data_IF_501163941974
#
_entry.id   IF_501163941974
#
_cell.length_a   1.000
_cell.length_b   1.000
_cell.length_c   1.000
_cell.angle_alpha   90.00
_cell.angle_beta   90.00
_cell.angle_gamma   90.00
#
_symmetry.space_group_name_H-M   'P 1'
#
loop_
_entity.id
_entity.type
_entity.pdbx_description
1 polymer ?
#
# COMPACT_ATOMS: atom_id res chain seq x y z
N UNK A 1 -9.58 -14.83 11.40
CA UNK A 1 -10.96 -14.44 12.17
C UNK A 1 -10.57 -12.29 12.10
N UNK A 2 -11.81 -12.01 12.15
CA UNK A 2 -11.57 -10.49 12.53
C UNK A 2 -11.99 -10.60 14.23
N UNK A 3 -10.86 -10.35 15.07
CA UNK A 3 -11.08 -10.06 15.85
C UNK A 3 -11.02 -8.69 16.35
N UNK A 4 -10.88 -7.73 15.79
CA UNK A 4 -11.21 -6.20 16.32
C UNK A 4 -11.61 -4.97 15.67
N UNK A 5 -12.53 -4.55 15.85
CA UNK A 5 -12.86 -2.95 14.56
C UNK A 5 -12.32 -2.02 16.09
N UNK A 6 -12.03 -0.70 14.80
CA UNK A 6 -11.49 0.27 15.27
C UNK A 6 -12.34 1.02 14.74
N UNK A 7 -13.40 2.27 15.20
CA UNK A 7 -14.32 3.25 14.78
C UNK A 7 -13.47 4.46 15.24
N UNK A 8 -12.97 5.63 14.57
CA UNK A 8 -12.26 6.44 15.01
C UNK A 8 -12.49 7.72 14.07
N UNK A 9 -12.12 7.39 12.78
CA UNK A 9 -11.89 8.14 11.85
C UNK A 9 -12.99 8.80 11.25
N UNK A 10 -13.43 10.05 10.76
CA UNK A 10 -14.73 10.70 10.35
C UNK A 10 -14.82 10.37 9.07
N UNK A 11 -13.80 10.22 8.38
CA UNK A 11 -13.57 9.39 6.77
C UNK A 11 -13.03 8.43 6.43
N UNK A 12 -13.51 7.61 5.39
CA UNK A 12 -12.60 7.03 4.90
C UNK A 12 -11.01 6.70 4.84
N UNK A 13 -10.67 5.60 5.41
CA UNK A 13 -9.02 5.18 5.66
C UNK A 13 -8.36 4.84 4.58
N UNK A 14 -7.78 5.49 3.84
CA UNK A 14 -7.33 5.45 2.67
C UNK A 14 -5.53 4.84 2.88
N UNK A 15 -5.00 4.63 3.75
CA UNK A 15 -3.22 4.29 4.05
C UNK A 15 -3.39 3.72 5.42
N UNK A 16 -2.36 2.99 5.24
CA UNK A 16 -2.26 2.01 6.85
C UNK A 16 -0.19 1.46 6.63
N UNK A 17 0.09 2.05 7.47
CA UNK A 17 2.11 1.76 7.51
C UNK A 17 2.07 1.40 8.96
N UNK A 18 2.94 0.19 9.22
CA UNK A 18 3.35 -0.39 10.40
C UNK A 18 4.56 0.03 10.72
N UNK A 19 4.83 0.82 11.96
CA UNK A 19 6.09 0.71 12.60
C UNK A 19 7.03 -0.47 12.52
N UNK A 20 8.29 -0.23 12.16
CA UNK A 20 9.67 -1.08 12.23
C UNK A 20 9.59 -2.04 13.65
N UNK A 21 9.25 -1.69 14.99
CA UNK A 21 9.19 -2.26 15.88
C UNK A 21 8.36 -3.16 16.27
N UNK A 22 7.09 -2.77 15.19
CA UNK A 22 5.48 -3.84 15.59
C UNK A 22 4.78 -3.48 16.78
N UNK A 23 5.31 -1.85 17.53
CA UNK A 23 4.96 -1.72 18.55
C UNK A 23 3.45 -0.30 18.23
N UNK A 24 3.46 -0.08 17.27
CA UNK A 24 1.83 1.07 16.31
C UNK A 24 2.35 0.68 15.15
N UNK A 25 0.64 1.42 14.96
CA UNK A 25 1.04 1.14 13.35
C UNK A 25 0.09 2.85 13.35
N UNK A 26 0.39 3.39 12.02
CA UNK A 26 -0.60 4.58 11.54
C UNK A 26 -1.40 4.41 10.71
N UNK A 27 -2.50 5.10 10.46
CA UNK A 27 -3.51 5.41 9.31
C UNK A 27 -3.37 7.13 8.98
N UNK A 28 -4.11 6.87 7.66
CA UNK A 28 -4.31 7.81 6.95
C UNK A 28 -5.55 8.12 6.61
N UNK A 29 -6.26 9.28 6.25
CA UNK A 29 -7.92 9.03 5.84
C UNK A 29 -8.44 10.43 5.21
N UNK A 30 -9.23 10.54 4.85
CA UNK A 30 -10.35 11.43 4.10
C UNK A 30 -10.13 12.33 5.24
N UNK A 31 -10.66 12.47 6.58
CA UNK A 31 -10.64 13.30 7.44
C UNK A 31 -9.70 14.38 7.47
N UNK A 32 -8.33 13.97 6.57
CA UNK A 32 -7.30 14.63 6.28
C UNK A 32 -6.28 14.79 7.70
N UNK A 33 -6.73 13.55 8.73
CA UNK A 33 -6.04 13.78 9.99
C UNK A 33 -4.94 12.15 9.45
N UNK A 34 -4.13 11.98 10.10
CA UNK A 34 -2.98 10.26 10.84
C UNK A 34 -3.63 10.40 11.99
N UNK A 35 -3.77 8.96 12.65
CA UNK A 35 -4.01 8.42 13.49
C UNK A 35 -2.67 7.31 14.05
N UNK A 36 -2.15 7.25 14.89
CA UNK A 36 -1.43 6.18 15.60
C UNK A 36 -2.31 5.64 16.48
N UNK A 37 -2.18 4.11 16.51
CA UNK A 37 -2.90 2.83 16.97
C UNK A 37 -1.60 2.38 17.56
N UNK A 38 -1.69 1.86 19.19
CA UNK A 38 -1.07 0.54 19.88
C UNK A 38 -1.49 -0.65 19.05
N UNK A 39 -0.46 -1.81 18.32
CA UNK A 39 -0.89 -2.56 18.14
C UNK A 39 -1.73 -4.31 18.88
N UNK A 40 -1.36 -3.71 20.16
CA UNK A 40 -1.48 -5.25 21.26
C UNK A 40 -3.10 -4.54 21.60
N UNK A 41 -3.31 -3.04 21.87
CA UNK A 41 -4.22 -2.57 22.67
C UNK A 41 -5.09 -1.94 21.67
N UNK A 42 -4.72 -1.76 20.47
CA UNK A 42 -5.93 -1.04 19.40
C UNK A 42 -6.49 0.32 20.11
N UNK A 43 -5.58 0.92 21.19
CA UNK A 43 -5.92 2.30 21.29
C UNK A 43 -5.61 3.20 20.52
N UNK A 44 -6.17 4.74 20.26
CA UNK A 44 -5.20 5.29 20.16
C UNK A 44 -4.22 6.09 20.97
N UNK A 45 -3.07 6.59 20.33
CA UNK A 45 -2.16 7.06 20.71
C UNK A 45 -2.02 8.30 20.77
N UNK A 46 -2.26 8.63 19.05
CA UNK A 46 -1.76 10.30 19.12
C UNK A 46 -2.60 10.44 17.42
N UNK A 47 -3.06 11.50 17.55
CA UNK A 47 -3.33 12.16 16.41
C UNK A 47 -2.84 13.26 15.58
N UNK A 48 -2.49 13.04 14.10
CA UNK A 48 -1.54 14.01 13.65
C UNK A 48 -2.25 14.63 12.67
N UNK A 49 -2.20 16.09 12.42
CA UNK A 49 -2.89 16.94 11.99
C UNK A 49 -2.02 17.84 11.03
N UNK A 50 -2.51 18.18 10.10
CA UNK A 50 -1.38 19.18 8.91
C UNK A 50 -1.49 19.43 7.87
N UNK A 51 -2.11 18.18 6.88
CA UNK A 51 -2.93 17.85 5.84
C UNK A 51 -4.34 18.51 5.49
N UNK A 52 -4.18 19.49 4.31
CA UNK A 52 -5.42 19.94 4.28
C UNK A 52 -6.29 19.29 3.03
N UNK A 53 -6.02 18.25 3.13
CA UNK A 53 -6.96 17.33 1.87
C UNK A 53 -6.67 15.71 2.52
N UNK A 54 -7.51 14.75 2.16
CA UNK A 54 -7.30 13.54 1.67
C UNK A 54 -6.16 12.77 2.26
N UNK A 55 -5.81 12.13 3.32
CA UNK A 55 -4.43 11.36 3.35
C UNK A 55 -4.24 10.28 2.38
N UNK A 56 -3.38 10.40 1.39
CA UNK A 56 -3.35 8.91 0.36
C UNK A 56 -2.69 7.95 1.22
N UNK A 57 -1.53 8.57 1.35
CA UNK A 57 -0.07 7.15 1.47
C UNK A 57 0.54 7.35 2.90
N UNK A 58 1.17 6.45 3.08
CA UNK A 58 1.75 6.56 4.27
C UNK A 58 3.08 5.83 4.46
N UNK A 59 3.63 6.01 5.05
CA UNK A 59 5.37 5.09 5.18
C UNK A 59 5.90 5.31 6.55
N UNK A 60 6.58 4.31 6.88
CA UNK A 60 7.34 4.43 7.90
C UNK A 60 8.98 4.35 8.05
N UNK A 61 9.78 4.81 8.04
CA UNK A 61 11.21 4.99 8.40
C UNK A 61 11.80 3.92 8.84
N UNK A 62 12.67 2.66 8.54
CA UNK A 62 13.33 2.00 9.50
C UNK A 62 14.43 2.27 9.96
N UNK A 63 14.94 3.20 9.58
CA UNK A 63 16.27 3.79 9.74
C UNK A 63 16.17 5.03 10.54
N UNK A 64 15.50 5.97 10.43
CA UNK A 64 15.41 7.34 11.48
C UNK A 64 14.03 7.59 11.63
N UNK A 65 13.97 7.83 12.91
CA UNK A 65 12.24 8.41 14.04
C UNK A 65 11.55 9.26 12.93
N UNK A 66 11.62 9.27 11.42
CA UNK A 66 10.80 9.62 10.84
C UNK A 66 9.04 8.72 9.82
N UNK A 67 8.30 9.71 9.76
CA UNK A 67 6.75 8.84 9.36
C UNK A 67 6.96 9.94 8.10
N UNK A 68 6.45 9.60 6.73
CA UNK A 68 6.23 10.00 5.35
C UNK A 68 4.75 10.28 5.44
N UNK A 69 3.72 10.87 4.58
CA UNK A 69 2.61 11.40 4.37
C UNK A 69 2.42 12.18 3.18
N UNK A 70 1.73 11.06 1.99
CA UNK A 70 1.05 12.27 0.77
C UNK A 70 -0.09 12.09 0.85
N UNK A 71 -0.82 13.49 0.33
CA UNK A 71 -2.56 13.87 -0.11
C UNK A 71 -3.09 14.28 -1.49
N UNK A 72 -4.37 14.46 -1.39
CA UNK A 72 -5.22 15.06 -2.71
C UNK A 72 -4.24 16.32 -2.37
N UNK A 73 -3.82 17.35 -1.04
CA UNK A 73 -3.05 18.42 -1.24
C UNK A 73 -1.72 18.97 -2.21
N UNK A 74 -1.27 17.65 -3.22
CA UNK A 74 -0.11 17.99 -3.39
C UNK A 74 0.86 17.24 -2.48
N UNK A 75 0.89 17.97 -1.69
CA UNK A 75 2.24 17.69 -0.66
C UNK A 75 2.41 16.12 -0.20
N UNK A 76 3.77 16.34 -0.10
CA UNK A 76 4.34 15.35 1.16
C UNK A 76 5.13 16.01 2.32
N UNK A 77 4.94 14.99 3.47
CA UNK A 77 5.30 16.13 4.43
C UNK A 77 5.96 14.89 5.52
N UNK A 78 7.10 15.20 5.99
CA UNK A 78 8.03 14.26 6.62
C UNK A 78 7.70 14.75 8.02
N UNK A 79 7.28 13.66 9.18
CA UNK A 79 7.19 13.77 10.35
C UNK A 79 7.97 13.13 11.29
N UNK A 80 8.32 14.30 12.09
CA UNK A 80 9.35 13.94 13.63
C UNK A 80 8.33 12.95 14.53
N UNK A 81 8.92 11.89 14.97
CA UNK A 81 7.65 10.96 15.52
C UNK A 81 8.26 11.16 17.49
N UNK A 82 9.63 11.71 17.66
CA UNK A 82 9.70 12.53 18.69
C UNK A 82 8.93 13.27 19.24
N UNK A 83 9.17 14.45 18.56
CA UNK A 83 8.41 16.07 18.65
C UNK A 83 7.34 15.88 17.79
N UNK A 84 6.59 14.93 16.95
CA UNK A 84 5.28 14.72 16.57
C UNK A 84 4.78 16.11 15.51
N UNK A 85 5.75 16.14 14.82
CA UNK A 85 5.76 17.90 13.87
C UNK A 85 6.09 17.53 12.50
N UNK A 86 5.74 18.06 12.04
CA UNK A 86 6.07 18.45 11.03
C UNK A 86 7.87 19.27 10.40
N UNK A 87 8.63 18.35 10.03
CA UNK A 87 9.80 18.52 10.34
C UNK A 87 10.29 19.31 8.70
N UNK A 88 9.85 18.64 7.63
CA UNK A 88 9.96 18.60 5.79
C UNK A 88 8.76 18.78 5.28
N UNK A 89 8.14 19.63 4.01
CA UNK A 89 7.19 19.47 2.99
C UNK A 89 8.22 19.22 1.86
N UNK A 90 7.78 18.58 0.67
CA UNK A 90 8.33 18.45 -0.16
C UNK A 90 6.68 19.22 -1.63
N UNK A 91 7.38 19.92 -1.82
CA UNK A 91 6.52 19.94 -3.23
C UNK A 91 7.11 20.32 -4.81
N UNK A 92 6.27 19.91 -5.42
CA UNK A 92 6.44 20.17 -6.86
C UNK A 92 5.55 18.72 -7.35
N UNK A 93 4.58 17.70 -6.73
CA UNK A 93 3.59 17.27 -8.01
C UNK A 93 2.64 18.61 -8.00
N UNK A 94 2.22 18.36 -9.10
CA UNK A 94 1.10 19.35 -10.08
C UNK A 94 0.06 19.02 -9.31
N UNK A 95 -0.45 17.87 -8.86
CA UNK A 95 -1.82 17.15 -8.46
C UNK A 95 -1.73 16.58 -7.15
N UNK A 96 -2.80 15.44 -7.06
CA UNK A 96 -2.87 14.49 -5.83
C UNK A 96 -2.05 13.64 -5.75
N UNK A 97 -1.28 12.89 -4.59
CA UNK A 97 -0.52 11.89 -4.56
C UNK A 97 -1.14 10.76 -4.02
N UNK A 98 -0.78 10.04 -4.66
CA UNK A 98 -1.69 8.85 -4.38
C UNK A 98 -0.75 7.56 -3.97
N UNK A 99 0.50 7.47 -3.83
CA UNK A 99 1.11 6.45 -3.39
C UNK A 99 2.94 6.93 -2.91
N UNK A 100 2.96 6.44 -1.95
CA UNK A 100 4.62 6.66 -1.28
C UNK A 100 5.42 5.45 -1.23
N UNK A 101 6.93 5.32 -1.48
CA UNK A 101 7.48 4.19 -0.28
C UNK A 101 8.65 5.01 -0.44
N UNK A 102 9.65 4.06 0.40
CA UNK A 102 10.77 4.31 0.82
C UNK A 102 11.75 3.40 0.41
N UNK A 103 13.09 3.74 -0.28
CA UNK A 103 13.88 3.14 -0.38
C UNK A 103 14.65 2.21 0.73
N UNK A 104 14.68 1.16 0.75
CA UNK A 104 15.08 0.65 1.98
C UNK A 104 16.67 0.22 2.53
N UNK A 105 17.49 0.96 1.24
CA UNK A 105 19.26 0.93 1.91
C UNK A 105 19.48 2.24 1.49
N UNK A 106 19.22 3.54 0.65
CA UNK A 106 19.55 4.64 0.43
C UNK A 106 18.10 6.02 1.26
N UNK A 107 19.30 7.09 1.60
CA UNK A 107 18.08 7.84 1.84
C UNK A 107 17.00 8.43 1.14
N UNK A 108 16.25 7.97 0.08
CA UNK A 108 15.33 8.58 -0.99
C UNK A 108 14.26 8.49 -1.03
N UNK A 109 13.00 8.94 -0.96
CA UNK A 109 11.29 8.86 -0.93
C UNK A 109 10.56 9.12 -2.34
N UNK A 110 9.89 7.79 -2.42
CA UNK A 110 9.19 8.14 -3.66
C UNK A 110 8.01 8.14 -3.88
N UNK A 111 7.87 8.93 -4.86
CA UNK A 111 5.77 9.50 -4.35
C UNK A 111 5.31 9.26 -5.88
N UNK A 112 4.22 8.52 -6.43
CA UNK A 112 3.50 8.92 -7.16
C UNK A 112 2.11 8.96 -7.03
N UNK A 113 1.73 10.51 -8.27
CA UNK A 113 0.65 11.14 -7.96
C UNK A 113 -0.36 11.04 -9.43
N UNK A 114 -1.46 11.60 -9.34
CA UNK A 114 -2.25 12.16 -10.54
C UNK A 114 -1.90 12.72 -11.76
N UNK A 115 -0.42 13.54 -11.20
CA UNK A 115 0.14 14.20 -12.68
C UNK A 115 0.86 13.04 -13.42
N UNK A 116 0.64 11.67 -13.28
CA UNK A 116 1.48 10.85 -13.78
C UNK A 116 2.70 10.68 -13.70
N UNK A 117 3.70 11.39 -12.70
CA UNK A 117 5.02 11.51 -12.44
C UNK A 117 5.39 10.65 -11.27
N UNK A 118 6.34 9.93 -10.76
CA UNK A 118 6.56 9.56 -9.79
C UNK A 118 8.00 10.48 -10.02
N UNK A 119 7.83 10.90 -8.83
CA UNK A 119 8.74 11.80 -7.88
C UNK A 119 9.87 11.24 -6.90
N UNK A 120 11.44 11.36 -7.35
CA UNK A 120 12.14 10.92 -6.53
C UNK A 120 13.09 11.69 -5.64
N UNK A 121 13.02 12.38 -4.76
CA UNK A 121 13.17 13.18 -3.66
C UNK A 121 14.40 12.34 -2.62
N UNK A 122 15.29 13.81 -2.28
CA UNK A 122 16.17 13.02 -1.02
C UNK A 122 15.72 13.71 -0.31
N UNK A 123 15.73 12.44 1.15
CA UNK A 123 15.00 12.70 2.52
C UNK A 123 15.71 14.03 3.47
N UNK A 124 17.28 14.52 2.62
CA UNK A 124 18.17 15.38 3.73
C UNK A 124 18.12 16.61 3.04
N UNK A 125 17.77 17.10 2.12
CA UNK A 125 18.05 18.14 1.21
C UNK A 125 16.81 18.39 0.57
N UNK A 126 15.26 17.70 0.71
CA UNK A 126 13.91 18.03 0.37
C UNK A 126 14.17 18.00 -1.53
N UNK A 127 15.46 17.71 -1.83
CA UNK A 127 15.74 18.38 -3.54
C UNK A 127 14.49 17.04 -4.04
N UNK A 128 14.09 17.28 -5.64
CA UNK A 128 13.96 16.14 -6.27
C UNK A 128 14.83 16.11 -6.99
N UNK A 129 15.28 14.72 -7.27
CA UNK A 129 16.28 14.29 -7.68
C UNK A 129 16.21 14.02 -9.03
N UNK A 130 14.91 12.89 -9.29
CA UNK A 130 14.76 12.68 -10.73
C UNK A 130 13.18 13.11 -10.69
N UNK A 131 12.27 13.49 -11.58
CA UNK A 131 11.05 13.38 -12.09
C UNK A 131 11.09 11.93 -13.02
N UNK A 132 10.72 11.04 -12.86
CA UNK A 132 10.14 9.87 -13.34
C UNK A 132 9.15 9.53 -14.46
N UNK A 133 9.13 9.91 -15.57
CA UNK A 133 7.67 10.55 -16.40
C UNK A 133 8.04 9.26 -17.64
N UNK A 134 6.43 9.51 -18.01
CA UNK A 134 6.36 8.38 -19.13
C UNK A 134 5.25 7.53 -19.05
N UNK A 135 4.82 7.65 -17.76
CA UNK A 135 2.95 7.10 -18.05
C UNK A 135 2.25 8.07 -18.00
N UNK A 136 1.35 7.16 -18.47
CA UNK A 136 0.13 8.07 -19.82
C UNK A 136 -1.02 9.17 -18.59
N UNK A 137 -0.89 8.17 -17.49
CA UNK A 137 -2.23 8.52 -16.62
C UNK A 137 -1.60 8.47 -15.31
N UNK A 138 -2.20 8.47 -14.02
CA UNK A 138 -2.13 8.54 -12.71
C UNK A 138 -1.32 6.77 -11.83
N UNK A 139 -0.38 7.89 -11.38
CA UNK A 139 0.62 6.06 -10.77
C UNK A 139 0.04 5.74 -9.33
N UNK A 140 -0.51 4.78 -9.35
CA UNK A 140 -1.21 4.46 -8.13
C UNK A 140 -0.16 3.96 -7.37
N UNK A 141 0.53 3.01 -7.93
CA UNK A 141 1.81 1.90 -6.53
C UNK A 141 3.13 2.26 -7.35
N UNK A 142 3.94 2.34 -6.03
CA UNK A 142 5.24 2.19 -6.44
C UNK A 142 5.99 1.55 -5.01
N UNK A 143 7.06 1.18 -5.62
CA UNK A 143 8.08 0.02 -4.70
C UNK A 143 9.41 0.21 -5.39
N UNK A 144 10.36 0.26 -4.69
CA UNK A 144 11.53 0.17 -4.19
C UNK A 144 12.36 -1.22 -4.09
N UNK A 145 13.24 -1.70 -4.84
CA UNK A 145 14.03 -2.81 -4.17
C UNK A 145 15.48 -2.30 -3.18
N UNK A 146 15.86 -3.55 -2.45
CA UNK A 146 17.03 -2.94 -1.86
C UNK A 146 18.18 -3.82 -2.55
N UNK A 147 18.40 -4.63 -3.40
CA UNK A 147 19.02 -4.94 -3.82
C UNK A 147 19.69 -4.12 -5.27
N UNK A 148 18.80 -3.68 -5.78
CA UNK A 148 19.39 -2.83 -7.09
C UNK A 148 18.79 -1.30 -7.02
N UNK A 149 19.25 -0.30 -7.69
CA UNK A 149 19.19 0.87 -7.93
C UNK A 149 17.17 0.74 -8.36
N UNK A 150 16.44 0.35 -8.79
CA UNK A 150 15.24 -0.24 -9.28
C UNK A 150 14.20 0.27 -8.93
N UNK A 151 13.33 1.29 -9.07
CA UNK A 151 12.12 1.33 -8.79
C UNK A 151 11.07 0.98 -9.61
N UNK A 152 9.79 0.53 -8.98
CA UNK A 152 8.99 -0.33 -10.06
C UNK A 152 7.75 0.76 -9.90
N UNK A 153 6.71 0.59 -10.90
CA UNK A 153 5.85 1.77 -10.45
C UNK A 153 4.28 1.12 -11.41
N UNK A 154 3.23 1.15 -10.90
CA UNK A 154 1.70 0.81 -12.11
C UNK A 154 0.95 1.92 -11.87
N UNK A 155 0.30 1.85 -12.87
CA UNK A 155 -0.27 3.30 -12.94
C UNK A 155 -1.95 2.70 -13.69
N UNK A 156 -2.86 4.10 -14.00
CA UNK A 156 -3.98 3.45 -14.19
C UNK A 156 -4.17 3.22 -15.74
N UNK A 157 -2.92 3.88 -16.49
CA UNK A 157 -2.69 3.18 -18.10
C UNK A 157 -2.29 2.27 -18.50
N UNK A 158 -2.71 1.13 -17.47
CA UNK A 158 -2.73 -0.05 -17.38
C UNK A 158 -1.28 -1.24 -17.71
N UNK A 159 -0.27 0.12 -17.56
CA UNK A 159 1.12 -0.30 -17.88
C UNK A 159 1.67 -0.34 -16.37
N UNK A 160 2.93 -1.41 -16.31
CA UNK A 160 3.84 -1.28 -14.98
C UNK A 160 5.14 -1.19 -15.61
N UNK A 161 5.69 0.39 -15.00
CA UNK A 161 7.21 0.61 -15.78
C UNK A 161 8.44 0.12 -14.72
N UNK A 162 9.27 -0.10 -14.97
CA UNK A 162 10.81 -0.22 -14.56
C UNK A 162 11.43 0.75 -14.72
N UNK A 163 12.13 1.62 -13.40
CA UNK A 163 12.76 2.52 -13.37
C UNK A 163 14.77 1.79 -12.96
N UNK A 164 15.42 3.24 -13.40
CA UNK A 164 16.53 2.59 -13.22
C UNK A 164 17.35 4.58 -12.36
N UNK A 165 17.57 4.14 -11.10
CA UNK A 165 17.48 5.36 -10.21
C UNK A 165 19.09 5.76 -10.44
N UNK A 166 19.69 5.46 -11.34
CA UNK A 166 21.12 6.32 -11.66
C UNK A 166 20.89 7.03 -12.84
N UNK A 167 20.14 6.97 -13.55
CA UNK A 167 19.61 7.00 -15.01
C UNK A 167 18.53 8.40 -14.94
N UNK A 168 17.84 7.97 -14.27
CA UNK A 168 16.28 8.33 -14.26
C UNK A 168 15.22 7.90 -15.23
N UNK A 169 16.38 6.80 -16.13
CA UNK A 169 15.29 6.11 -17.69
C UNK A 169 14.40 5.25 -17.18
N UNK A 170 13.29 4.95 -18.23
CA UNK A 170 12.67 3.74 -17.75
C UNK A 170 13.69 2.60 -18.44
N UNK A 171 13.59 1.50 -18.19
CA UNK A 171 14.18 0.39 -18.59
C UNK A 171 13.51 -0.69 -19.13
N UNK A 172 12.29 -0.87 -18.64
CA UNK A 172 11.24 -1.84 -19.16
C UNK A 172 9.86 -1.29 -18.85
N UNK A 173 8.95 -1.80 -20.04
CA UNK A 173 7.45 -1.17 -19.51
C UNK A 173 6.77 -2.88 -19.91
N UNK A 174 6.08 -2.93 -18.65
CA UNK A 174 4.90 -4.32 -19.07
C UNK A 174 3.33 -4.18 -19.47
N UNK A 175 2.97 -4.51 -20.16
CA UNK A 175 1.51 -4.37 -20.75
C UNK A 175 1.09 -5.34 -20.82
N UNK A 176 0.88 -6.91 -19.64
CA UNK A 176 0.18 -7.75 -19.46
C UNK A 176 -1.22 -7.26 -19.30
N UNK A 177 -1.34 -6.36 -17.92
CA UNK A 177 -2.98 -6.09 -17.84
C UNK A 177 -3.91 -5.17 -19.29
N UNK A 178 -4.88 -5.62 -18.54
CA UNK A 178 -6.24 -5.09 -19.41
C UNK A 178 -6.46 -3.32 -18.71
N UNK A 179 -6.64 -3.95 -17.60
CA UNK A 179 -7.19 -2.05 -16.75
C UNK A 179 -6.23 -2.22 -15.60
N UNK A 180 -6.48 -0.77 -15.79
CA UNK A 180 -5.53 0.00 -14.93
C UNK A 180 -4.54 -1.16 -13.77
N UNK A 181 -3.71 -0.37 -13.35
CA UNK A 181 -2.95 -1.47 -12.30
C UNK A 181 -2.88 -0.50 -11.08
N UNK A 182 -3.62 -1.18 -10.10
CA UNK A 182 -3.59 -0.07 -8.38
C UNK A 182 -3.26 -0.31 -7.67
N UNK A 183 -2.93 -1.90 -7.27
CA UNK A 183 -1.92 -2.52 -6.11
C UNK A 183 -0.74 -3.12 -6.74
N UNK A 184 0.34 -3.09 -5.98
CA UNK A 184 1.59 -3.59 -6.11
C UNK A 184 1.88 -4.40 -4.60
N UNK A 185 2.05 -5.82 -4.78
CA UNK A 185 3.10 -6.05 -3.14
C UNK A 185 4.14 -6.71 -3.99
N UNK A 186 5.36 -7.09 -3.25
CA UNK A 186 6.64 -7.41 -3.22
C UNK A 186 6.60 -8.44 -1.98
N UNK A 187 7.48 -9.80 -2.50
CA UNK A 187 7.48 -10.65 -1.77
C UNK A 187 8.83 -10.37 -0.46
N UNK A 188 8.55 -10.55 0.70
CA UNK A 188 9.88 -10.19 1.49
C UNK A 188 11.14 -10.30 1.26
N UNK A 189 10.64 -12.05 0.48
CA UNK A 189 12.41 -12.67 0.66
C UNK A 189 12.55 -13.37 -0.78
N UNK A 190 11.70 -13.33 -1.83
CA UNK A 190 11.66 -13.95 -2.62
C UNK A 190 12.18 -12.72 -3.96
N UNK A 191 12.78 -13.08 -4.70
CA UNK A 191 12.87 -11.88 -6.04
C UNK A 191 11.71 -12.01 -6.72
N UNK A 192 10.39 -11.49 -6.31
CA UNK A 192 9.68 -11.68 -7.54
C UNK A 192 8.39 -10.50 -7.37
N UNK A 193 6.91 -10.18 -7.73
CA UNK A 193 6.14 -9.15 -7.29
C UNK A 193 5.00 -9.70 -7.82
N UNK A 194 3.70 -9.34 -7.09
CA UNK A 194 2.52 -9.43 -8.21
C UNK A 194 1.62 -8.03 -8.11
N UNK A 195 1.34 -7.96 -9.34
CA UNK A 195 0.23 -6.26 -9.69
C UNK A 195 -1.14 -7.02 -9.76
N UNK A 196 -1.74 -6.06 -9.44
CA UNK A 196 -3.25 -6.25 -9.36
C UNK A 196 -4.07 -5.38 -10.37
N UNK A 197 -4.98 -5.84 -10.91
CA UNK A 197 -5.79 -4.81 -11.51
C UNK A 197 -7.38 -5.42 -11.89
N UNK A 198 -8.33 -5.10 -12.24
CA UNK A 198 -9.77 -5.47 -12.06
C UNK A 198 -9.97 -6.59 -13.00
N UNK A 199 -9.31 -6.91 -13.61
CA UNK A 199 -9.43 -7.85 -14.68
C UNK A 199 -8.62 -9.50 -14.26
N UNK A 200 -7.30 -9.38 -14.01
CA UNK A 200 -6.22 -10.21 -13.10
C UNK A 200 -5.31 -10.04 -12.21
N UNK A 201 -4.58 -10.57 -11.52
CA UNK A 201 -3.50 -10.94 -10.93
C UNK A 201 -2.44 -11.43 -11.27
N UNK A 202 -1.54 -10.94 -11.27
CA UNK A 202 -0.29 -11.46 -12.02
C UNK A 202 0.86 -11.26 -11.00
N UNK A 203 1.93 -12.26 -11.77
CA UNK A 203 3.11 -12.57 -10.44
C UNK A 203 4.41 -12.21 -11.83
N UNK A 204 5.31 -11.57 -11.37
CA UNK A 204 6.40 -11.12 -12.33
C UNK A 204 7.65 -11.32 -11.62
N UNK A 205 8.61 -11.95 -12.22
CA UNK A 205 10.30 -12.15 -11.45
C UNK A 205 10.61 -10.12 -11.48
N UNK A 206 11.80 -10.51 -10.94
CA UNK A 206 12.81 -9.30 -10.61
C UNK A 206 14.07 -10.03 -11.06
N UNK A 207 14.83 -9.13 -11.40
CA UNK A 207 14.85 -7.72 -11.98
C UNK A 207 14.25 -7.50 -13.48
N UNK A 208 13.69 -8.34 -14.26
CA UNK A 208 13.60 -8.44 -15.41
C UNK A 208 12.05 -8.20 -15.88
N UNK A 209 11.16 -8.02 -14.96
CA UNK A 209 9.87 -8.21 -14.85
C UNK A 209 9.04 -9.06 -15.65
N UNK A 210 10.11 -10.75 -15.55
CA UNK A 210 9.42 -11.55 -16.39
C UNK A 210 8.29 -12.51 -15.87
N UNK A 211 7.13 -12.45 -16.59
CA UNK A 211 5.66 -13.11 -16.60
C UNK A 211 6.19 -14.77 -15.95
N UNK A 212 5.66 -15.16 -14.91
CA UNK A 212 5.66 -16.26 -14.03
C UNK A 212 4.03 -16.55 -14.33
N UNK A 213 3.28 -15.94 -13.75
CA UNK A 213 1.58 -16.95 -14.05
C UNK A 213 0.21 -15.79 -13.77
N UNK A 214 -0.50 -15.87 -14.03
CA UNK A 214 -1.85 -15.62 -13.82
C UNK A 214 -2.06 -16.78 -12.12
N UNK A 215 -2.82 -15.41 -11.21
CA UNK A 215 -3.44 -16.51 -9.87
C UNK A 215 -4.73 -17.12 -10.82
N UNK A 216 -4.79 -18.36 -9.67
CA UNK A 216 -5.97 -19.25 -10.66
C UNK A 216 -7.50 -18.91 -11.15
N UNK A 217 -7.71 -17.95 -9.52
CA UNK A 217 -9.07 -17.34 -9.49
C UNK A 217 -9.37 -15.96 -9.77
N UNK A 218 -10.17 -15.55 -10.15
CA UNK A 218 -10.82 -13.93 -10.15
C UNK A 218 -11.20 -14.01 -9.34
N UNK A 219 -11.15 -12.52 -8.48
CA UNK A 219 -11.83 -11.72 -7.41
C UNK A 219 -12.60 -10.39 -8.64
N UNK A 220 -13.91 -10.70 -8.88
CA UNK A 220 -14.87 -10.32 -9.54
C UNK A 220 -15.21 -8.54 -8.76
N UNK A 221 -14.00 -7.51 -8.47
CA UNK A 221 -13.90 -6.79 -7.81
C UNK A 221 -12.42 -5.87 -8.05
N UNK A 222 -12.41 -4.60 -8.44
CA UNK A 222 -11.26 -3.67 -8.14
C UNK A 222 -10.52 -3.83 -6.83
N UNK A 223 -9.11 -4.28 -7.45
CA UNK A 223 -8.19 -4.70 -6.10
C UNK A 223 -7.53 -3.82 -6.13
N UNK A 224 -7.62 -2.57 -4.91
CA UNK A 224 -7.55 -1.28 -4.38
C UNK A 224 -6.25 -1.39 -3.62
N UNK A 225 -5.91 -2.69 -3.20
CA UNK A 225 -4.68 -2.89 -2.13
C UNK A 225 -3.90 -4.67 -1.97
N UNK A 226 -3.36 -4.51 -1.83
CA UNK A 226 -2.65 -5.79 -1.38
C UNK A 226 -1.10 -6.03 -0.81
N UNK A 227 -1.04 -6.62 0.16
CA UNK A 227 0.24 -7.22 0.77
C UNK A 227 0.57 -8.86 0.82
N UNK A 228 1.50 -9.26 0.81
CA UNK A 228 2.53 -10.45 1.00
C UNK A 228 3.31 -10.63 2.59
N UNK A 229 3.11 -11.95 3.35
CA UNK A 229 3.96 -11.85 4.28
C UNK A 229 4.83 -12.85 4.16
N UNK A 230 6.07 -13.51 5.07
CA UNK A 230 6.78 -13.95 4.82
C UNK A 230 6.70 -15.17 4.25
N UNK A 231 5.61 -16.03 5.03
CA UNK A 231 4.95 -17.36 4.69
C UNK A 231 4.02 -17.37 3.11
N UNK A 232 4.59 -16.34 2.43
CA UNK A 232 3.74 -16.55 1.53
C UNK A 232 1.88 -16.55 1.42
N UNK A 233 1.66 -15.77 2.19
CA UNK A 233 0.25 -15.70 2.27
C UNK A 233 0.15 -14.38 1.56
N UNK A 234 -0.77 -14.26 0.74
CA UNK A 234 -1.00 -12.72 -0.51
C UNK A 234 -2.13 -12.71 -0.09
N UNK A 235 -2.67 -11.68 0.84
CA UNK A 235 -4.01 -10.80 0.97
C UNK A 235 -4.46 -9.82 0.08
N UNK A 236 -5.56 -9.69 -0.78
CA UNK A 236 -5.81 -8.99 -1.68
C UNK A 236 -7.27 -7.76 -1.48
N UNK A 237 -7.33 -6.64 -1.15
CA UNK A 237 -8.47 -5.80 -0.89
C UNK A 237 -9.36 -5.65 -1.98
N UNK A 238 -10.70 -5.95 -2.27
CA UNK A 238 -11.67 -4.99 -2.82
C UNK A 238 -12.39 -4.12 -2.62
N UNK A 239 -12.62 -3.33 -4.05
CA UNK A 239 -14.06 -2.09 -3.77
C UNK A 239 -15.09 -2.36 -3.35
N UNK A 240 -15.86 -3.87 -3.70
CA UNK A 240 -16.87 -4.06 -2.89
C UNK A 240 -17.01 -5.09 -1.35
N UNK A 241 -15.50 -4.90 -0.99
CA UNK A 241 -15.39 -5.76 0.60
C UNK A 241 -15.13 -6.86 1.17
N UNK A 242 -14.76 -7.28 -0.69
CA UNK A 242 -14.21 -8.49 -0.67
C UNK A 242 -12.42 -8.79 -0.42
N UNK A 243 -12.15 -10.17 0.80
CA UNK A 243 -10.80 -9.83 1.38
C UNK A 243 -10.33 -11.37 1.32
N UNK A 244 -9.49 -11.59 0.08
CA UNK A 244 -9.31 -12.70 -0.40
C UNK A 244 -7.38 -12.92 0.10
N UNK A 245 -7.33 -14.55 0.26
CA UNK A 245 -6.05 -15.14 0.90
C UNK A 245 -5.75 -16.02 -0.45
N UNK A 246 -4.53 -15.71 -0.72
CA UNK A 246 -3.79 -16.42 -1.97
C UNK A 246 -2.46 -17.21 -1.12
N UNK A 247 -2.52 -18.09 -1.83
CA UNK A 247 -1.12 -19.05 -2.08
C UNK A 247 0.36 -18.69 -2.70
N UNK A 248 1.06 -18.12 -2.45
CA UNK A 248 2.36 -17.33 -3.37
C UNK A 248 3.41 -18.05 -4.24
N UNK A 249 2.99 -19.05 -3.88
CA UNK A 249 3.75 -20.16 -4.88
C UNK A 249 2.85 -20.94 -6.46
N UNK A 250 1.34 -21.87 -5.46
CA UNK A 250 0.55 -22.15 -6.43
C UNK A 250 -0.19 -20.95 -7.37
N UNK A 251 -0.67 -19.96 -6.34
CA UNK A 251 -1.63 -18.81 -7.57
C UNK A 251 -2.56 -19.17 -6.53
N UNK A 252 -3.44 -20.25 -6.23
CA UNK A 252 -4.71 -21.35 -5.73
C UNK A 252 -5.12 -19.77 -4.60
N UNK A 253 -6.35 -19.31 -4.46
CA UNK A 253 -7.19 -18.65 -3.73
C UNK A 253 -7.39 -19.91 -2.54
N UNK A 254 -7.21 -19.98 -1.18
CA UNK A 254 -7.61 -21.01 -0.31
C UNK A 254 -8.82 -20.36 0.70
N UNK A 255 -9.04 -18.89 0.52
CA UNK A 255 -9.89 -18.50 1.32
C UNK A 255 -10.44 -17.18 0.84
N UNK A 256 -12.10 -16.99 1.20
CA UNK A 256 -12.55 -15.64 0.80
C UNK A 256 -13.31 -15.66 1.87
N UNK A 257 -13.09 -13.96 1.88
CA UNK A 257 -13.97 -12.89 3.23
C UNK A 257 -14.42 -11.84 2.38
N UNK A 258 -15.84 -11.25 3.33
CA UNK A 258 -16.26 -9.95 3.02
C UNK A 258 -16.03 -9.60 4.29
N UNK A 259 -15.65 -8.17 4.26
CA UNK A 259 -15.76 -7.14 4.41
C UNK A 259 -17.25 -6.04 5.17
N UNK A 260 -17.72 -6.71 6.05
CA UNK A 260 -19.30 -6.32 6.70
C UNK A 260 -18.90 -4.56 6.60
N UNK A 261 -19.89 -3.68 5.89
CA UNK A 261 -19.60 -2.21 6.73
C UNK A 261 -20.18 -2.07 8.19
N UNK A 262 -19.45 -0.72 8.81
CA UNK A 262 -20.35 -0.91 9.95
C UNK A 262 -21.67 -0.60 10.44
N UNK A 263 -22.38 -1.04 11.27
CA UNK A 263 -24.01 -0.16 11.08
C UNK A 263 -23.91 1.21 11.01
N UNK A 264 -25.02 1.67 10.03
CA UNK A 264 -25.05 2.99 10.14
C UNK A 264 -24.26 3.17 9.10
N UNK A 265 -23.37 2.91 8.51
CA UNK A 265 -22.73 3.02 7.01
C UNK A 265 -23.90 2.53 6.26
N UNK A 266 -23.31 2.93 4.68
CA UNK A 266 -24.34 2.11 3.13
C UNK A 266 -23.52 1.19 3.05
N UNK A 267 -24.27 0.47 2.43
CA UNK A 267 -23.65 -1.26 1.93
C UNK A 267 -22.66 -0.65 0.55
N UNK A 268 -22.35 0.38 0.08
CA UNK A 268 -21.72 0.32 -0.77
C UNK A 268 -20.45 0.97 -0.28
N UNK A 269 -20.72 0.84 1.22
CA UNK A 269 -19.12 1.94 1.97
C UNK A 269 -18.17 0.62 2.71
N UNK A 270 -18.42 -0.58 1.87
CA UNK A 270 -17.44 -1.70 2.78
C UNK A 270 -16.49 -1.91 1.79
N UNK A 271 -15.98 -1.25 0.90
CA UNK A 271 -15.05 -1.45 0.17
C UNK A 271 -13.76 -0.71 1.20
N UNK A 272 -12.09 -2.33 0.67
CA UNK A 272 -11.36 -2.06 1.81
C UNK A 272 -10.38 -1.62 0.57
N UNK A 273 -9.65 -0.01 0.97
CA UNK A 273 -9.01 0.91 0.72
C UNK A 273 -7.34 0.58 0.69
N UNK A 274 -6.64 0.10 2.03
CA UNK A 274 -5.35 -0.37 2.27
C UNK A 274 -5.50 -0.96 3.22
N UNK A 275 -4.57 -2.33 2.92
CA UNK A 275 -4.10 -3.47 3.94
C UNK A 275 -2.98 -3.57 4.12
N UNK A 276 -2.25 -4.24 5.01
CA UNK A 276 -1.03 -4.53 5.55
C UNK A 276 -0.63 -5.17 6.66
N UNK A 277 -0.05 -6.29 6.61
CA UNK A 277 0.79 -7.29 7.46
C UNK A 277 1.39 -6.61 8.36
N UNK A 278 1.15 -6.89 9.65
CA UNK A 278 2.23 -6.33 10.29
C UNK A 278 3.49 -7.00 10.31
N UNK A 279 4.44 -6.41 11.24
CA UNK A 279 6.31 -7.28 10.71
C UNK A 279 6.76 -8.66 11.39
N UNK A 280 5.71 -9.44 12.14
CA UNK A 280 5.39 -10.58 11.91
C UNK A 280 4.47 -11.49 10.86
N UNK A 281 4.28 -10.77 10.24
CA UNK A 281 2.68 -11.66 9.35
C UNK A 281 2.03 -12.51 9.89
N UNK A 282 1.74 -11.96 11.37
CA UNK A 282 0.49 -12.70 12.16
C UNK A 282 -0.64 -12.27 12.13
N UNK A 283 -0.61 -10.90 11.44
CA UNK A 283 -1.62 -9.73 11.57
C UNK A 283 -2.19 -9.10 10.82
N UNK A 284 -2.83 -9.31 10.01
CA UNK A 284 -3.51 -8.81 8.53
C UNK A 284 -4.53 -7.32 9.14
N UNK A 285 -3.92 -6.24 8.99
CA UNK A 285 -5.13 -4.77 8.85
C UNK A 285 -5.75 -4.37 7.89
N UNK A 286 -7.08 -4.06 7.82
CA UNK A 286 -7.76 -3.72 6.87
C UNK A 286 -8.02 -2.57 6.90
N UNK A 287 -8.17 -1.00 6.21
CA UNK A 287 -8.26 0.09 6.42
C UNK A 287 -9.52 0.27 4.84
N UNK A 288 -11.08 0.22 5.72
CA UNK A 288 -11.86 0.42 4.86
C UNK A 288 -12.92 1.90 4.37
N UNK A 289 -13.91 1.71 3.84
CA UNK A 289 -14.60 2.72 3.36
C UNK A 289 -15.60 2.96 3.78
N UNK A 290 -15.86 2.40 5.27
CA UNK A 290 -16.61 2.47 6.72
C UNK A 290 -15.79 3.60 7.48
N UNK A 291 -14.99 3.56 7.29
CA UNK A 291 -14.36 4.44 8.48
C UNK A 291 -13.86 4.08 9.30
N UNK A 292 -13.57 2.38 9.08
CA UNK A 292 -13.17 1.65 10.23
C UNK A 292 -12.05 1.12 9.64
N UNK A 293 -11.20 0.61 10.89
CA UNK A 293 -9.91 -0.30 10.47
C UNK A 293 -10.20 -1.42 11.57
N UNK A 294 -9.79 -2.76 10.52
CA UNK A 294 -10.58 -3.90 10.79
C UNK A 294 -8.83 -4.91 10.94
N UNK A 295 -9.32 -5.56 12.03
CA UNK A 295 -7.25 -6.59 12.66
C UNK A 295 -7.92 -8.03 12.72
N UNK A 296 -7.57 -8.76 11.48
CA UNK A 296 -7.66 -10.21 11.56
C UNK A 296 -6.45 -10.62 11.69
N UNK A 297 -6.61 -12.21 12.40
CA UNK A 297 -5.84 -12.44 13.13
C UNK A 297 -6.26 -14.54 12.48
N UNK A 298 -4.80 -15.45 12.32
CA UNK A 298 -5.54 -16.59 11.85
C UNK A 298 -6.15 -17.28 12.88
N UNK A 299 -7.57 -17.92 12.32
CA UNK A 299 -8.08 -19.01 13.21
C UNK A 299 -7.27 -20.53 13.99
N UNK A 300 -6.86 -20.26 15.05
CA UNK A 300 -5.79 -21.62 15.10
C UNK A 300 -6.76 -22.89 15.49
N UNK A 301 -7.76 -22.93 15.45
CA UNK A 301 -9.20 -23.75 15.39
C UNK A 301 -9.45 -24.04 14.29
N UNK A 302 -9.27 -23.01 13.31
CA UNK A 302 -9.95 -23.68 11.81
C UNK A 302 -9.78 -25.27 11.71
N UNK A 303 -10.59 -25.95 11.81
CA UNK A 303 -10.10 -27.27 11.01
C UNK A 303 -10.36 -27.04 9.48
N UNK A 304 -8.90 -27.61 8.84
CA UNK A 304 -9.02 -27.59 6.97
C UNK A 304 -10.30 -28.06 6.82
N UNK A 305 -11.29 -27.72 6.64
CA UNK A 305 -12.41 -28.52 5.31
C UNK A 305 -11.84 -28.44 4.17
N UNK A 306 -10.50 -29.22 3.44
CA UNK A 306 -10.62 -29.63 1.76
C UNK A 306 -11.65 -30.09 1.81
N UNK A 307 -12.59 -29.65 0.80
CA UNK A 307 -13.63 -29.54 -0.16
C UNK A 307 -13.11 -29.79 -1.17
N UNK A 308 -12.85 -30.84 -1.75
CA UNK A 308 -12.24 -31.96 -3.26
C UNK A 308 -13.13 -30.74 -4.48
#
# INVERSE_FOLDING_TARGET
>A
MNYRVISSHLGWVRSIAFDPSNSWFCTGSADRTIKIWDVGTGRLKLTLTGHTDQVRALAVSSRQPYMFSAGDDKQVKCWDLEQNKVIRSYHGHLSGVYCLALHPTIDVLLTGGRDSVCRVWDIRSKEQVFPLSGHASTVCSVFARSTDPQVVTGSHDTTIKFWDLRSGNSMATLTQHKKSVRAMAVHPTQHNFASASGDSIIKFDLPRGEFQHNMLSQQNAIINTMAVNEDGVMATGGDNGSLWFWDWNSGHNFQQSQSIAQPGSLDCESGIYALSYDITGSRLVTCGADKTIKMWKQDENATFNYKP
#
